data_IF_629051272194
#
_entry.id   IF_629051272194
#
_cell.length_a   1.000
_cell.length_b   1.000
_cell.length_c   1.000
_cell.angle_alpha   90.00
_cell.angle_beta   90.00
_cell.angle_gamma   90.00
#
_symmetry.space_group_name_H-M   'P 1'
#
loop_
_entity.id
_entity.type
_entity.pdbx_description
1 polymer ?
#
# COMPACT_ATOMS: atom_id res chain seq x y z
N UNK A 1 23.36 9.02 -4.26
CA UNK A 1 22.57 7.77 -4.23
C UNK A 1 23.75 7.14 -5.62
N UNK A 2 24.05 5.75 -5.43
CA UNK A 2 24.86 5.09 -6.50
C UNK A 2 23.63 3.86 -7.23
N UNK A 3 22.96 4.10 -8.12
CA UNK A 3 21.75 3.61 -8.27
C UNK A 3 22.49 2.06 -9.07
N UNK A 4 23.63 1.78 -9.69
CA UNK A 4 23.83 0.98 -10.44
C UNK A 4 24.56 -0.45 -9.13
N UNK A 5 25.37 0.35 -8.38
CA UNK A 5 25.32 -1.06 -6.89
C UNK A 5 23.41 -1.15 -6.50
N UNK A 6 22.93 -0.08 -6.34
CA UNK A 6 21.26 -0.68 -5.56
C UNK A 6 20.98 -1.62 -6.84
N UNK A 7 20.98 -1.51 -8.16
CA UNK A 7 20.23 -2.45 -8.98
C UNK A 7 20.80 -3.81 -9.16
N UNK A 8 22.64 -3.92 -8.57
CA UNK A 8 22.88 -5.22 -8.69
C UNK A 8 22.11 -5.98 -7.61
N UNK A 9 21.44 -5.43 -6.68
CA UNK A 9 20.65 -6.23 -5.18
C UNK A 9 19.37 -6.62 -5.67
N UNK A 10 18.52 -6.57 -7.10
CA UNK A 10 17.35 -7.00 -7.60
C UNK A 10 18.03 -7.87 -8.83
N UNK A 11 18.45 -8.61 -8.61
CA UNK A 11 18.45 -10.52 -10.14
C UNK A 11 17.90 -9.79 -10.74
N UNK A 12 16.42 -10.03 -10.87
CA UNK A 12 15.58 -10.31 -11.85
C UNK A 12 15.15 -8.54 -12.70
N UNK A 13 16.35 -7.49 -12.59
CA UNK A 13 16.68 -7.07 -13.51
C UNK A 13 17.65 -7.24 -14.42
N UNK A 14 18.17 -8.14 -14.58
CA UNK A 14 19.21 -8.63 -15.45
C UNK A 14 18.58 -9.60 -16.79
N UNK A 15 16.93 -9.82 -16.14
CA UNK A 15 16.40 -10.84 -16.71
C UNK A 15 16.00 -10.86 -18.61
N UNK A 16 15.81 -11.34 -19.63
CA UNK A 16 15.26 -10.72 -20.71
C UNK A 16 14.07 -11.16 -20.73
N UNK A 17 12.77 -10.40 -21.27
CA UNK A 17 11.27 -10.61 -22.08
C UNK A 17 11.36 -10.34 -23.38
N UNK A 18 10.87 -11.63 -24.07
CA UNK A 18 10.44 -11.48 -25.39
C UNK A 18 11.57 -11.20 -26.22
N UNK A 19 12.85 -11.71 -25.66
CA UNK A 19 14.34 -11.85 -26.66
C UNK A 19 14.68 -9.83 -25.63
N UNK A 20 14.26 -8.93 -25.12
CA UNK A 20 14.57 -8.01 -24.89
C UNK A 20 15.26 -7.61 -23.88
N UNK A 21 16.19 -7.15 -23.03
CA UNK A 21 16.14 -6.87 -21.50
C UNK A 21 14.90 -5.97 -20.58
N UNK A 22 14.54 -6.89 -20.03
CA UNK A 22 13.48 -6.40 -19.17
C UNK A 22 13.43 -5.14 -18.46
N UNK A 23 12.44 -4.38 -19.18
CA UNK A 23 12.26 -2.70 -18.28
C UNK A 23 10.85 -2.26 -17.65
N UNK A 24 11.49 -2.75 -16.59
CA UNK A 24 10.07 -2.85 -15.10
C UNK A 24 9.48 -1.83 -14.45
N UNK A 25 8.52 -0.93 -15.10
CA UNK A 25 7.64 -0.05 -14.56
C UNK A 25 6.01 -0.48 -14.25
N UNK A 26 5.71 -1.84 -13.84
CA UNK A 26 4.59 -1.90 -13.03
C UNK A 26 4.65 -2.17 -11.31
N UNK A 27 5.89 -1.42 -10.70
CA UNK A 27 6.15 -1.17 -9.03
C UNK A 27 4.97 -1.14 -8.48
N UNK A 28 3.94 -0.45 -8.68
CA UNK A 28 2.62 0.08 -7.98
C UNK A 28 1.87 -0.76 -7.89
N UNK A 29 2.14 -1.97 -8.62
CA UNK A 29 1.51 -3.12 -8.59
C UNK A 29 2.45 -4.56 -7.20
N UNK A 30 3.73 -4.60 -7.62
CA UNK A 30 4.72 -5.43 -6.41
C UNK A 30 5.97 -4.56 -6.93
N UNK A 31 6.54 -4.30 -5.92
CA UNK A 31 8.50 -3.86 -6.51
C UNK A 31 9.03 -5.44 -6.84
N UNK A 32 9.99 -5.54 -7.53
CA UNK A 32 10.77 -6.34 -7.26
C UNK A 32 11.70 -6.54 -5.58
N UNK A 33 12.38 -7.60 -6.01
CA UNK A 33 12.72 -8.49 -4.58
C UNK A 33 14.30 -8.08 -4.32
N UNK A 34 15.18 -7.73 -3.35
CA UNK A 34 16.42 -7.75 -3.47
C UNK A 34 16.94 -9.03 -2.69
N UNK A 35 17.82 -9.53 -3.31
CA UNK A 35 18.81 -10.56 -3.31
C UNK A 35 18.73 -11.43 -1.75
N UNK A 36 18.86 -9.95 -1.23
CA UNK A 36 18.74 -10.91 0.70
C UNK A 36 17.58 -11.42 1.18
N UNK A 37 16.37 -10.58 0.52
CA UNK A 37 14.98 -11.40 0.71
C UNK A 37 14.62 -12.55 0.22
N UNK A 38 14.99 -12.88 -0.82
CA UNK A 38 14.75 -14.30 -1.34
C UNK A 38 16.11 -15.06 -0.26
N UNK A 39 17.21 -14.87 0.07
CA UNK A 39 18.35 -15.52 0.65
C UNK A 39 17.44 -15.63 2.53
N UNK A 40 17.37 -14.52 2.84
CA UNK A 40 16.83 -14.67 4.73
C UNK A 40 15.54 -15.35 4.32
N UNK A 41 15.06 -15.60 3.56
CA UNK A 41 13.58 -16.52 3.37
C UNK A 41 13.62 -18.26 3.44
N UNK A 42 15.03 -18.20 2.30
CA UNK A 42 15.02 -19.64 2.01
C UNK A 42 16.04 -20.38 3.11
N UNK A 43 17.19 -19.62 3.97
CA UNK A 43 17.60 -19.82 4.69
C UNK A 43 16.91 -19.63 6.51
N UNK A 44 15.50 -19.18 6.35
CA UNK A 44 14.29 -19.60 7.32
C UNK A 44 14.27 -21.56 7.27
N UNK A 45 13.78 -21.67 6.11
CA UNK A 45 13.06 -22.90 5.83
C UNK A 45 14.23 -24.07 5.73
N UNK A 46 15.18 -24.02 5.31
CA UNK A 46 16.50 -24.64 5.09
C UNK A 46 16.75 -24.68 6.79
N UNK A 47 17.05 -23.85 7.77
CA UNK A 47 17.85 -24.15 8.77
C UNK A 47 16.84 -23.69 10.42
N UNK A 48 15.49 -22.69 10.14
CA UNK A 48 15.09 -22.40 11.23
C UNK A 48 13.40 -22.71 11.51
N UNK A 49 13.15 -23.06 10.41
CA UNK A 49 11.33 -23.64 10.35
C UNK A 49 10.87 -24.48 11.28
N UNK A 50 10.14 -23.65 12.32
CA UNK A 50 9.50 -24.41 12.87
C UNK A 50 8.09 -23.23 13.30
N UNK A 51 6.99 -23.79 14.38
CA UNK A 51 5.65 -23.03 14.59
C UNK A 51 6.29 -22.33 15.66
N UNK A 52 5.95 -20.83 15.71
CA UNK A 52 6.09 -20.02 16.46
C UNK A 52 5.59 -19.93 18.29
N UNK A 53 5.82 -19.11 19.32
CA UNK A 53 5.18 -19.26 19.96
C UNK A 53 4.75 -19.78 21.52
N UNK A 54 4.72 -21.61 20.84
CA UNK A 54 3.77 -22.25 21.63
C UNK A 54 4.97 -23.45 21.55
N UNK A 55 5.83 -23.74 21.02
CA UNK A 55 6.62 -24.60 20.91
C UNK A 55 7.95 -24.78 22.11
N UNK A 56 8.54 -25.53 22.85
CA UNK A 56 9.33 -25.48 23.86
C UNK A 56 10.63 -26.02 23.87
N UNK A 57 10.86 -26.12 22.13
CA UNK A 57 11.86 -26.93 21.35
C UNK A 57 13.07 -25.01 21.38
N UNK A 58 14.15 -25.39 21.27
CA UNK A 58 15.38 -24.39 20.67
C UNK A 58 14.51 -23.80 19.48
N UNK A 59 14.39 -24.97 17.78
CA UNK A 59 13.95 -24.75 17.12
C UNK A 59 12.86 -23.29 16.87
N UNK A 60 11.72 -23.98 17.51
CA UNK A 60 10.45 -23.03 17.82
C UNK A 60 10.90 -21.42 18.41
N UNK A 61 11.94 -21.48 19.88
CA UNK A 61 12.06 -20.56 20.10
C UNK A 61 13.07 -19.08 19.26
N UNK A 62 13.99 -19.77 18.63
CA UNK A 62 14.74 -19.63 17.43
C UNK A 62 13.43 -18.79 16.25
N UNK A 63 12.70 -19.45 15.77
CA UNK A 63 11.97 -18.94 14.89
C UNK A 63 10.72 -17.87 15.61
N UNK A 64 10.17 -17.96 16.73
CA UNK A 64 9.62 -16.67 17.45
C UNK A 64 10.42 -15.62 17.80
N UNK A 65 11.83 -15.80 18.16
CA UNK A 65 12.41 -14.65 18.17
C UNK A 65 12.65 -13.79 17.21
N UNK A 66 13.21 -14.70 15.83
CA UNK A 66 13.12 -14.33 14.46
C UNK A 66 11.73 -13.05 13.97
N UNK A 67 10.54 -14.02 14.52
CA UNK A 67 9.48 -13.41 13.78
C UNK A 67 8.47 -11.86 15.11
N UNK A 68 9.50 -12.18 15.97
CA UNK A 68 9.11 -11.08 17.15
C UNK A 68 10.07 -9.57 16.96
N UNK A 69 11.13 -10.04 16.61
CA UNK A 69 12.15 -8.62 15.88
C UNK A 69 11.60 -8.56 14.68
N UNK A 70 11.16 -8.86 14.04
CA UNK A 70 10.42 -8.17 12.73
C UNK A 70 9.56 -7.46 12.91
N UNK A 71 8.58 -7.89 14.19
CA UNK A 71 7.44 -6.66 14.44
C UNK A 71 8.18 -5.57 15.19
N UNK A 72 9.03 -5.44 15.99
CA UNK A 72 10.10 -4.56 16.55
C UNK A 72 10.58 -3.77 15.79
N UNK A 73 11.04 -4.45 14.11
CA UNK A 73 12.04 -3.37 13.24
C UNK A 73 10.84 -2.73 13.01
N UNK A 74 9.34 -3.35 11.82
CA UNK A 74 8.44 -2.30 11.51
C UNK A 74 7.45 -1.30 12.59
N UNK A 75 8.01 -1.73 13.93
CA UNK A 75 7.69 -0.66 15.03
C UNK A 75 8.37 0.81 14.82
N UNK A 76 9.85 0.11 15.25
CA UNK A 76 10.65 1.99 14.75
C UNK A 76 10.67 1.97 13.41
N UNK A 77 10.17 1.08 12.16
CA UNK A 77 9.97 1.88 11.01
C UNK A 77 8.41 3.02 10.84
N UNK A 78 7.83 2.85 11.18
CA UNK A 78 6.96 3.40 11.70
C UNK A 78 7.02 4.40 12.69
N UNK A 79 8.09 4.09 13.59
CA UNK A 79 7.93 5.28 15.07
C UNK A 79 6.69 4.71 15.58
N UNK A 80 6.14 3.91 15.79
CA UNK A 80 5.38 3.13 16.56
C UNK A 80 5.52 3.10 18.22
N UNK A 81 4.67 3.31 18.48
CA UNK A 81 5.13 3.56 20.25
C UNK A 81 5.57 2.17 21.09
N UNK A 82 4.85 1.02 20.36
CA UNK A 82 4.45 -0.46 21.35
C UNK A 82 4.85 -1.50 19.98
N UNK A 83 5.12 -2.28 20.10
CA UNK A 83 4.80 -3.64 19.65
C UNK A 83 3.50 -3.87 19.61
N UNK A 84 2.66 -3.80 20.18
CA UNK A 84 1.34 -4.32 20.36
C UNK A 84 0.80 -3.34 19.40
N UNK A 85 1.54 -2.61 19.17
CA UNK A 85 0.32 -1.67 17.54
C UNK A 85 0.45 -1.97 16.45
N UNK A 86 1.41 -3.11 16.29
CA UNK A 86 1.58 -3.75 15.12
C UNK A 86 0.93 -5.06 14.84
N UNK A 87 0.10 -5.54 14.04
CA UNK A 87 -0.28 -6.42 13.69
C UNK A 87 -0.22 -6.98 12.17
N UNK A 88 0.19 -8.51 12.08
CA UNK A 88 0.44 -8.77 10.53
C UNK A 88 -1.11 -9.64 10.42
N UNK A 89 -0.96 -8.80 9.12
CA UNK A 89 -2.06 -9.46 8.15
C UNK A 89 -1.60 -10.29 6.75
N UNK A 90 -2.50 -10.64 5.85
CA UNK A 90 -1.90 -10.99 4.81
C UNK A 90 -1.16 -10.06 3.27
N UNK A 91 -1.69 -8.59 3.73
CA UNK A 91 -1.63 -7.88 3.22
C UNK A 91 -2.62 -6.14 3.49
N UNK A 92 -2.57 -5.20 3.27
CA UNK A 92 -3.67 -4.17 3.09
C UNK A 92 -4.74 -4.02 3.10
N UNK A 93 -5.35 -5.18 1.82
CA UNK A 93 -6.81 -6.04 1.95
C UNK A 93 -7.21 -6.49 2.88
N UNK A 94 -6.69 -7.13 3.69
CA UNK A 94 -7.22 -8.01 4.66
C UNK A 94 -7.10 -6.91 5.86
N UNK A 95 -5.86 -6.16 6.02
CA UNK A 95 -5.60 -5.27 6.97
C UNK A 95 -7.28 -4.07 7.24
N UNK A 96 -7.35 -3.90 5.83
CA UNK A 96 -8.82 -2.54 5.65
C UNK A 96 -10.10 -3.98 5.94
N UNK A 97 -10.13 -4.92 5.77
CA UNK A 97 -11.45 -5.78 6.07
C UNK A 97 -11.63 -5.94 7.53
N UNK A 98 -10.23 -5.96 8.46
CA UNK A 98 -10.68 -6.66 9.72
C UNK A 98 -10.55 -5.23 10.46
N UNK A 99 -9.90 -3.61 9.70
CA UNK A 99 -10.52 -2.31 10.82
C UNK A 99 -12.05 -2.26 10.18
N UNK A 100 -12.65 -2.86 9.03
CA UNK A 100 -13.93 -2.16 8.66
C UNK A 100 -14.87 -3.16 9.32
N UNK A 101 -14.40 -4.68 9.19
CA UNK A 101 -15.38 -5.59 10.39
C UNK A 101 -15.77 -4.67 11.92
N UNK A 102 -14.12 -4.80 12.15
CA UNK A 102 -14.02 -4.56 13.57
C UNK A 102 -14.32 -3.25 14.45
N UNK A 103 -14.07 -1.57 13.57
CA UNK A 103 -14.87 -0.33 13.93
C UNK A 103 -16.24 -0.42 13.68
N UNK A 104 -16.76 -1.21 12.71
CA UNK A 104 -18.40 -0.60 12.47
C UNK A 104 -19.12 -1.56 13.66
N UNK A 105 -18.94 -2.48 14.38
CA UNK A 105 -19.42 -3.66 15.09
C UNK A 105 -20.04 -2.89 16.08
N UNK A 106 -20.09 -1.76 16.48
CA UNK A 106 -20.77 -1.14 17.53
C UNK A 106 -21.63 0.18 17.11
N UNK A 107 -21.54 0.41 15.87
CA UNK A 107 -22.07 1.85 14.81
C UNK A 107 -23.44 1.78 15.32
N UNK A 108 -23.93 2.63 14.84
CA UNK A 108 -25.67 2.74 15.00
C UNK A 108 -26.12 2.89 13.51
N UNK A 109 -27.11 2.36 13.15
CA UNK A 109 -27.45 2.69 11.90
C UNK A 109 -27.97 4.48 11.81
N UNK A 110 -27.41 4.25 10.13
CA UNK A 110 -27.79 6.03 9.70
C UNK A 110 -26.16 6.63 10.36
N UNK A 111 -25.00 5.93 10.97
CA UNK A 111 -23.86 6.63 11.18
C UNK A 111 -23.04 6.21 9.67
N UNK A 112 -22.34 7.38 9.61
CA UNK A 112 -21.38 7.41 8.69
C UNK A 112 -19.92 7.24 8.50
N UNK A 113 -19.63 6.87 7.64
CA UNK A 113 -18.07 6.51 6.96
C UNK A 113 -17.59 7.18 5.52
N UNK A 114 -16.76 8.37 5.52
CA UNK A 114 -15.83 8.84 5.02
C UNK A 114 -14.76 8.11 4.22
N UNK A 115 -15.19 8.27 2.85
CA UNK A 115 -14.22 7.77 2.00
C UNK A 115 -13.55 8.80 0.85
N UNK A 116 -12.24 8.80 0.28
CA UNK A 116 -12.28 9.63 -0.94
C UNK A 116 -12.46 9.17 -2.22
N UNK A 117 -12.73 9.79 -3.38
CA UNK A 117 -12.72 9.49 -4.53
C UNK A 117 -11.93 8.86 -5.40
N UNK A 118 -10.76 8.68 -4.80
CA UNK A 118 -9.15 8.58 -5.48
C UNK A 118 -9.11 6.91 -5.02
N UNK A 119 -9.93 6.25 -3.80
CA UNK A 119 -9.35 5.46 -3.21
C UNK A 119 -8.91 3.96 -3.92
N UNK A 120 -8.34 2.72 -3.58
CA UNK A 120 -8.15 1.19 -4.00
C UNK A 120 -9.66 0.77 -3.51
N UNK A 121 -10.26 -0.10 -4.39
CA UNK A 121 -11.12 -0.77 -4.36
C UNK A 121 -11.03 -1.58 -2.83
N UNK A 122 -9.78 -1.84 -2.45
CA UNK A 122 -9.54 -2.48 -1.22
C UNK A 122 -10.31 -1.40 0.13
N UNK A 123 -9.57 0.04 -0.22
CA UNK A 123 -10.30 1.00 0.85
C UNK A 123 -11.94 1.24 0.10
N UNK A 124 -12.81 0.96 -0.36
CA UNK A 124 -13.88 1.17 -0.62
C UNK A 124 -15.16 0.29 -0.39
N UNK A 125 -14.61 -1.43 -0.84
CA UNK A 125 -15.44 -2.59 -0.70
C UNK A 125 -15.39 -2.89 0.69
N UNK A 126 -14.81 -3.19 1.72
CA UNK A 126 -14.89 -3.35 2.84
C UNK A 126 -16.06 -2.97 3.79
N UNK A 127 -15.96 -1.45 3.32
CA UNK A 127 -16.44 -0.22 4.32
C UNK A 127 -17.71 -0.32 3.38
N UNK A 128 -18.48 -0.89 1.97
CA UNK A 128 -19.52 -1.14 1.86
C UNK A 128 -20.31 -2.24 2.29
N UNK A 129 -19.08 -2.86 2.20
CA UNK A 129 -19.77 -4.53 2.85
C UNK A 129 -20.28 -4.27 4.49
N UNK A 130 -19.46 -3.34 5.18
CA UNK A 130 -20.18 -3.46 6.40
C UNK A 130 -21.37 -2.23 6.71
N UNK A 131 -21.18 -1.68 5.58
CA UNK A 131 -22.03 -0.27 6.06
C UNK A 131 -23.38 -1.22 5.61
N UNK A 132 -23.65 -1.80 4.24
CA UNK A 132 -24.51 -2.32 3.95
C UNK A 132 -25.20 -3.60 4.67
N UNK A 133 -24.26 -4.02 5.96
CA UNK A 133 -24.34 -5.04 7.13
C UNK A 133 -25.16 -4.72 8.19
N UNK A 134 -24.80 -3.37 8.43
CA UNK A 134 -25.08 -2.57 9.35
C UNK A 134 -25.73 -1.16 9.07
N UNK A 135 -26.43 -1.02 8.14
CA UNK A 135 -27.32 0.23 7.77
C UNK A 135 -26.25 1.30 7.76
N UNK A 136 -25.18 1.79 7.66
CA UNK A 136 -24.34 2.88 7.62
C UNK A 136 -24.43 3.20 6.75
N UNK A 137 -24.47 4.40 5.96
CA UNK A 137 -24.30 5.25 5.14
C UNK A 137 -22.55 5.86 4.64
N UNK A 138 -22.22 5.52 3.48
CA UNK A 138 -20.42 5.83 3.12
C UNK A 138 -21.36 7.82 2.31
N UNK A 139 -20.28 8.48 2.43
CA UNK A 139 -19.96 9.82 2.25
C UNK A 139 -18.61 9.71 1.57
N UNK A 140 -18.52 11.04 0.33
CA UNK A 140 -17.30 10.82 -0.17
C UNK A 140 -16.37 11.62 -0.54
N UNK A 141 -15.49 12.05 -0.07
CA UNK A 141 -14.43 13.65 -0.10
C UNK A 141 -14.11 13.52 -1.54
N UNK A 142 -14.50 14.36 -2.68
CA UNK A 142 -14.39 14.28 -4.30
C UNK A 142 -12.94 14.85 -4.49
N UNK A 143 -12.54 14.48 -5.69
CA UNK A 143 -11.48 15.06 -6.26
C UNK A 143 -11.46 15.73 -7.15
N UNK A 144 -11.10 16.82 -7.72
CA UNK A 144 -10.60 17.90 -9.24
C UNK A 144 -9.96 17.13 -9.92
N UNK A 145 -10.14 17.81 -11.39
CA UNK A 145 -9.51 17.00 -12.63
C UNK A 145 -8.14 16.62 -12.37
N UNK A 146 -7.55 17.58 -11.53
CA UNK A 146 -5.70 16.93 -10.92
C UNK A 146 -5.68 15.86 -10.18
N UNK A 147 -6.90 15.53 -9.56
CA UNK A 147 -7.10 14.12 -8.71
C UNK A 147 -6.70 14.71 -7.39
N UNK A 148 -6.81 15.98 -7.21
CA UNK A 148 -6.24 16.30 -5.66
C UNK A 148 -7.36 16.44 -4.98
N UNK A 149 -7.89 16.13 -3.86
CA UNK A 149 -8.98 15.88 -2.55
C UNK A 149 -9.34 17.15 -2.58
N UNK A 150 -10.33 17.56 -2.64
CA UNK A 150 -11.17 18.71 -2.12
C UNK A 150 -11.33 18.52 -0.91
N UNK A 151 -10.59 19.02 -0.08
CA UNK A 151 -10.41 18.90 2.02
C UNK A 151 -11.40 19.94 2.04
N UNK A 152 -11.92 21.17 1.54
CA UNK A 152 -12.99 21.88 2.42
C UNK A 152 -13.84 21.85 2.50
N UNK A 153 -14.54 20.50 1.81
CA UNK A 153 -15.41 19.37 1.63
C UNK A 153 -15.99 18.94 3.13
N UNK A 154 -15.24 18.79 3.85
CA UNK A 154 -14.79 18.04 5.06
C UNK A 154 -15.82 18.85 5.98
N UNK A 155 -15.80 20.40 5.96
CA UNK A 155 -16.55 21.09 7.01
C UNK A 155 -17.75 20.90 6.95
N UNK A 156 -18.27 20.25 5.50
CA UNK A 156 -19.78 19.85 5.44
C UNK A 156 -19.74 18.26 5.72
N UNK A 157 -18.56 17.44 4.97
CA UNK A 157 -19.10 16.12 5.18
C UNK A 157 -19.16 15.56 6.64
N UNK A 158 -18.35 15.95 7.95
CA UNK A 158 -18.06 15.78 8.85
C UNK A 158 -19.08 16.34 10.03
N UNK A 159 -19.77 15.61 10.56
CA UNK A 159 -20.70 15.60 11.50
C UNK A 159 -20.95 14.94 12.92
N UNK A 160 -21.88 14.66 13.73
CA UNK A 160 -22.33 13.49 14.76
C UNK A 160 -22.25 12.32 14.39
N UNK A 161 -22.31 12.04 13.08
CA UNK A 161 -23.31 11.20 12.69
C UNK A 161 -21.47 10.02 12.10
N UNK A 162 -20.74 11.14 11.91
CA UNK A 162 -19.47 10.84 11.42
C UNK A 162 -18.71 9.79 12.37
N UNK A 163 -18.15 8.87 11.92
CA UNK A 163 -17.35 7.69 13.10
C UNK A 163 -16.12 7.61 12.38
N UNK A 164 -15.89 7.26 11.15
CA UNK A 164 -14.62 7.02 10.59
C UNK A 164 -14.89 7.60 8.99
N UNK A 165 -12.88 8.08 8.92
CA UNK A 165 -12.64 8.73 7.58
C UNK A 165 -11.32 7.66 7.03
N UNK A 166 -11.52 6.96 6.70
CA UNK A 166 -10.95 5.86 5.67
C UNK A 166 -10.29 6.62 4.38
N UNK A 167 -8.74 6.82 4.08
CA UNK A 167 -8.08 7.84 3.22
C UNK A 167 -7.03 7.20 2.50
N UNK A 168 -6.40 7.04 1.38
CA UNK A 168 -5.42 6.34 0.68
C UNK A 168 -4.29 7.89 0.96
N UNK A 169 -2.71 7.36 1.43
CA UNK A 169 -1.36 8.48 1.18
C UNK A 169 -1.75 8.95 -0.07
N UNK A 170 -1.29 7.90 -0.68
CA UNK A 170 -0.93 8.23 -2.35
C UNK A 170 -1.67 7.42 -2.84
N UNK A 171 -2.71 7.85 -4.14
CA UNK A 171 -3.52 7.53 -5.19
C UNK A 171 -2.89 6.44 -6.02
N UNK A 172 -2.86 5.09 -5.63
CA UNK A 172 -2.07 3.85 -6.71
C UNK A 172 -2.45 3.95 -7.89
N UNK A 173 -3.64 4.97 -9.03
CA UNK A 173 -3.78 5.02 -10.40
C UNK A 173 -3.16 6.26 -10.70
N UNK A 174 -2.90 7.64 -9.94
CA UNK A 174 -2.67 8.83 -10.77
C UNK A 174 -1.44 9.13 -9.82
N UNK A 175 -0.74 8.36 -8.66
CA UNK A 175 0.55 8.80 -7.76
C UNK A 175 0.17 9.93 -7.49
N UNK A 176 -1.07 10.81 -7.45
CA UNK A 176 -1.31 11.92 -6.67
C UNK A 176 -0.82 11.68 -4.68
N UNK A 177 -0.15 12.54 -3.93
CA UNK A 177 -0.08 12.36 -2.93
C UNK A 177 -0.91 13.14 -1.87
N UNK A 178 -1.81 13.16 -1.16
CA UNK A 178 -2.58 13.37 -0.91
C UNK A 178 -2.29 13.98 0.53
N UNK A 179 -2.75 15.30 0.61
CA UNK A 179 -2.84 16.08 2.57
C UNK A 179 -3.10 15.48 3.50
N UNK A 180 -2.62 14.18 4.06
CA UNK A 180 -2.98 13.78 5.09
C UNK A 180 -2.91 14.72 6.55
N UNK A 181 -1.84 15.36 6.19
CA UNK A 181 -1.93 16.14 7.66
C UNK A 181 -3.23 17.19 7.90
N UNK A 182 -3.97 17.68 6.80
CA UNK A 182 -4.61 18.73 6.62
C UNK A 182 -6.23 18.39 6.91
N UNK A 183 -6.35 16.80 6.23
CA UNK A 183 -7.61 15.76 6.49
C UNK A 183 -7.51 15.80 7.78
N UNK A 184 -6.56 15.42 8.40
CA UNK A 184 -6.34 14.56 9.72
C UNK A 184 -6.80 15.58 10.79
N UNK A 185 -6.04 16.60 10.55
CA UNK A 185 -6.20 17.59 11.47
C UNK A 185 -7.59 18.06 11.33
N UNK A 186 -8.15 18.69 10.39
CA UNK A 186 -9.70 18.83 10.24
C UNK A 186 -10.61 17.63 10.77
N UNK A 187 -10.37 16.22 10.48
CA UNK A 187 -11.16 15.05 11.09
C UNK A 187 -10.84 15.28 12.69
N UNK A 188 -9.95 15.78 13.09
CA UNK A 188 -9.83 15.87 14.70
C UNK A 188 -10.27 16.84 14.78
N UNK A 189 -10.10 18.30 14.50
CA UNK A 189 -10.81 19.57 14.68
C UNK A 189 -12.59 19.19 14.94
N UNK A 190 -13.39 18.92 14.05
CA UNK A 190 -14.74 18.44 13.65
C UNK A 190 -15.05 17.72 14.51
N UNK A 191 -14.79 16.08 14.35
CA UNK A 191 -15.26 15.24 14.87
C UNK A 191 -14.82 14.63 16.22
N UNK A 192 -13.34 15.31 16.96
CA UNK A 192 -12.59 15.20 17.91
C UNK A 192 -12.13 13.48 17.88
N UNK A 193 -11.89 13.13 19.36
CA UNK A 193 -11.07 11.64 19.61
C UNK A 193 -11.95 10.75 18.87
N UNK A 194 -13.46 11.02 19.02
CA UNK A 194 -14.12 9.72 18.62
C UNK A 194 -14.59 9.27 16.99
N UNK A 195 -13.86 10.37 16.28
CA UNK A 195 -13.82 10.13 14.76
C UNK A 195 -12.57 9.24 14.73
N UNK A 196 -12.92 8.02 14.23
CA UNK A 196 -11.53 7.23 13.56
C UNK A 196 -10.99 7.42 12.48
N UNK A 197 -9.56 7.45 11.98
CA UNK A 197 -8.64 7.91 11.06
C UNK A 197 -8.35 7.14 10.64
N UNK A 198 -8.24 6.18 9.22
CA UNK A 198 -7.63 5.01 8.62
C UNK A 198 -6.98 5.30 7.71
N UNK A 199 -5.92 5.18 7.56
CA UNK A 199 -4.90 5.61 6.53
C UNK A 199 -4.24 4.44 5.40
N UNK A 200 -4.97 4.41 4.46
CA UNK A 200 -4.35 3.19 3.15
C UNK A 200 -2.64 3.89 2.93
N UNK A 201 -1.97 3.20 3.73
CA UNK A 201 -0.76 3.25 3.31
C UNK A 201 0.32 2.44 2.20
N UNK A 202 -0.68 1.80 1.02
CA UNK A 202 0.02 0.58 0.76
C UNK A 202 1.07 1.34 -0.12
N UNK A 203 1.25 2.73 -1.05
CA UNK A 203 1.58 3.20 -1.99
C UNK A 203 2.71 4.01 -1.14
N UNK A 204 1.88 5.00 0.16
CA UNK A 204 3.02 6.03 0.40
C UNK A 204 3.91 5.29 1.54
N UNK A 205 4.02 4.10 2.06
CA UNK A 205 4.82 3.43 2.95
C UNK A 205 6.47 3.28 1.73
N UNK A 206 5.91 3.14 0.28
CA UNK A 206 7.32 2.69 -0.21
C UNK A 206 8.16 4.09 -0.65
N UNK A 207 7.23 5.41 -0.88
CA UNK A 207 7.72 6.13 -1.13
C UNK A 207 8.27 7.95 -0.08
N UNK A 208 7.70 7.71 0.78
CA UNK A 208 7.81 8.81 1.72
C UNK A 208 8.03 8.01 2.87
N UNK A 209 8.93 8.84 3.73
CA UNK A 209 8.71 8.61 5.40
C UNK A 209 7.88 8.61 6.60
N UNK A 210 7.16 7.16 6.65
CA UNK A 210 6.03 7.64 7.61
C UNK A 210 6.24 8.01 9.41
N UNK A 211 5.50 8.56 9.95
CA UNK A 211 6.28 8.70 11.42
C UNK A 211 4.44 8.54 11.90
N UNK A 212 3.73 7.81 12.37
CA UNK A 212 2.18 7.54 12.78
C UNK A 212 2.24 8.40 13.74
N UNK A 213 2.97 8.96 14.92
CA UNK A 213 3.05 9.78 15.91
C UNK A 213 3.01 11.30 15.61
N UNK A 214 3.60 11.58 14.26
CA UNK A 214 3.41 12.87 14.28
C UNK A 214 2.15 13.11 13.07
N UNK A 215 1.78 12.09 12.20
CA UNK A 215 0.68 11.71 11.34
C UNK A 215 -0.97 11.67 12.09
N UNK A 216 -0.62 11.22 13.05
CA UNK A 216 -1.69 11.58 14.42
C UNK A 216 -2.83 9.97 13.90
N UNK A 217 -2.45 9.74 13.13
CA UNK A 217 -3.54 8.58 12.31
C UNK A 217 -3.91 7.43 13.57
N UNK A 218 -5.25 7.11 13.63
CA UNK A 218 -5.91 5.86 14.31
C UNK A 218 -5.16 4.29 13.85
N UNK A 219 -5.39 4.44 12.26
CA UNK A 219 -4.82 3.18 11.87
C UNK A 219 -3.82 3.67 10.48
N UNK A 220 -2.89 2.64 10.24
CA UNK A 220 -2.50 3.20 8.99
C UNK A 220 -1.80 1.56 8.24
N UNK A 221 -2.17 1.09 7.08
CA UNK A 221 -2.38 -0.39 6.70
C UNK A 221 -1.43 -0.27 5.73
N UNK A 222 -0.57 -1.23 5.00
CA UNK A 222 0.15 -1.12 4.26
C UNK A 222 0.63 -2.48 3.88
N UNK A 223 0.78 -3.01 2.56
CA UNK A 223 1.32 -4.17 2.57
C UNK A 223 2.97 -4.44 1.76
N UNK A 224 3.37 -5.25 2.41
CA UNK A 224 4.68 -5.88 2.55
C UNK A 224 5.58 -5.84 0.92
N UNK A 225 4.94 -6.84 -0.10
CA UNK A 225 4.93 -7.01 -1.45
C UNK A 225 5.40 -5.75 -2.19
N UNK A 226 4.62 -4.03 -1.45
CA UNK A 226 5.19 -3.05 -2.63
C UNK A 226 6.63 -2.42 -1.71
N UNK A 227 6.69 -3.11 -0.45
CA UNK A 227 8.11 -2.22 0.39
C UNK A 227 8.87 -3.31 0.11
N UNK A 228 9.44 -3.68 -0.95
CA UNK A 228 10.44 -4.70 -1.36
C UNK A 228 10.27 -5.86 -0.79
N UNK A 229 9.73 -6.30 0.09
CA UNK A 229 9.59 -7.69 0.39
C UNK A 229 8.80 -8.52 -0.20
N UNK A 230 8.24 -9.73 0.39
CA UNK A 230 7.35 -10.89 -0.02
C UNK A 230 6.15 -10.77 -0.01
N UNK A 231 5.19 -11.20 -0.85
CA UNK A 231 3.61 -11.25 -0.72
C UNK A 231 3.39 -11.90 0.17
N UNK A 232 1.91 -11.82 0.76
CA UNK A 232 1.21 -12.65 1.83
C UNK A 232 1.84 -11.72 3.02
N UNK A 233 2.11 -11.08 3.64
CA UNK A 233 2.57 -10.14 4.73
C UNK A 233 1.52 -8.99 4.44
N UNK A 234 1.20 -8.22 5.12
CA UNK A 234 0.92 -6.67 5.56
C UNK A 234 1.00 -6.69 7.20
N UNK A 235 0.35 -5.17 7.03
CA UNK A 235 1.14 -4.99 8.58
C UNK A 235 -0.16 -3.67 8.76
N UNK A 236 -0.98 -3.55 9.99
CA UNK A 236 -1.94 -2.94 10.41
C UNK A 236 -1.08 -2.08 11.54
N UNK A 237 -0.96 -1.11 11.31
CA UNK A 237 -0.71 0.11 12.90
C UNK A 237 -2.01 0.50 13.41
N UNK A 238 -1.77 0.24 14.28
CA UNK A 238 -3.11 0.60 15.05
C UNK A 238 -2.79 1.30 17.08
N UNK A 239 -3.42 2.15 17.33
CA UNK A 239 -3.16 3.01 19.02
C UNK A 239 -3.62 2.13 19.56
N UNK A 240 -3.04 1.47 20.33
CA UNK A 240 -3.07 0.20 21.34
C UNK A 240 -4.17 0.96 22.36
N UNK A 241 -4.69 2.12 22.83
CA UNK A 241 -5.61 2.32 23.31
C UNK A 241 -7.19 2.16 22.49
N UNK A 242 -7.08 2.11 21.66
CA UNK A 242 -8.06 1.11 20.31
C UNK A 242 -8.30 0.59 20.35
N UNK A 243 -6.78 -0.38 19.88
CA UNK A 243 -7.32 -1.90 19.67
C UNK A 243 -7.91 -2.46 20.76
N UNK A 244 -7.18 -2.27 22.06
CA UNK A 244 -7.90 -2.69 23.07
C UNK A 244 -9.19 -2.77 23.49
N UNK A 245 -10.15 -1.74 22.83
CA UNK A 245 -11.75 -1.63 22.98
C UNK A 245 -12.20 -2.55 21.75
N UNK A 246 -11.37 -2.84 20.53
CA UNK A 246 -11.81 -4.01 19.32
C UNK A 246 -12.20 -4.88 19.49
N UNK A 247 -12.89 -5.32 19.40
CA UNK A 247 -13.32 -7.19 19.17
C UNK A 247 -12.18 -8.10 18.25
N UNK A 248 -11.91 -9.53 18.21
CA UNK A 248 -11.61 -10.20 17.11
C UNK A 248 -12.01 -9.92 15.79
N UNK A 249 -11.20 -10.26 14.76
CA UNK A 249 -11.55 -10.22 13.89
C UNK A 249 -11.81 -11.92 13.33
N UNK A 250 -11.02 -12.64 13.44
CA UNK A 250 -10.71 -14.23 12.98
C UNK A 250 -10.91 -14.95 14.45
N UNK A 251 -11.38 -16.33 14.13
CA UNK A 251 -11.17 -16.53 15.47
C UNK A 251 -10.69 -17.94 14.96
N UNK A 252 -9.67 -18.15 16.13
CA UNK A 252 -8.73 -19.48 15.87
C UNK A 252 -7.39 -19.70 16.78
N UNK A 253 -6.83 -20.86 16.74
CA UNK A 253 -5.41 -21.13 17.59
C UNK A 253 -4.69 -19.17 17.71
N UNK A 254 -3.95 -19.58 18.56
CA UNK A 254 -3.35 -18.40 18.73
C UNK A 254 -3.74 -16.86 19.50
N UNK A 255 -4.51 -16.82 18.94
CA UNK A 255 -5.60 -15.13 19.50
C UNK A 255 -6.45 -15.38 20.62
N UNK A 256 -6.66 -16.71 21.07
CA UNK A 256 -7.63 -16.93 21.93
C UNK A 256 -6.43 -16.85 23.48
N UNK A 257 -7.11 -17.14 24.85
CA UNK A 257 -6.44 -16.65 26.27
C UNK A 257 -7.03 -17.87 26.73
N UNK A 258 -8.36 -18.64 26.99
CA UNK A 258 -9.38 -19.67 26.94
C UNK A 258 -10.22 -20.33 26.28
N UNK A 259 -10.69 -21.55 25.88
CA UNK A 259 -12.15 -21.81 25.29
C UNK A 259 -12.23 -22.87 25.65
N UNK A 260 -14.00 -22.31 26.25
CA UNK A 260 -14.74 -23.33 26.36
C UNK A 260 -16.23 -23.56 25.44
N UNK A 261 -16.76 -24.61 25.86
CA UNK A 261 -17.87 -24.74 24.81
C UNK A 261 -19.17 -23.42 24.68
N UNK A 262 -19.35 -22.98 26.13
CA UNK A 262 -19.59 -22.00 26.84
C UNK A 262 -19.77 -20.24 26.66
N UNK A 263 -17.95 -20.34 26.62
CA UNK A 263 -17.33 -18.81 26.48
C UNK A 263 -15.96 -19.09 26.36
N UNK A 264 -15.42 -18.78 25.59
CA UNK A 264 -14.19 -18.13 24.99
C UNK A 264 -13.85 -16.57 25.18
N UNK A 265 -12.33 -17.05 25.59
CA UNK A 265 -11.50 -15.48 26.14
C UNK A 265 -10.60 -14.66 25.46
N UNK A 266 -10.36 -14.02 24.91
CA UNK A 266 -9.29 -13.82 23.88
C UNK A 266 -8.05 -13.33 24.39
N UNK A 267 -6.82 -13.37 23.69
CA UNK A 267 -5.67 -12.74 23.93
C UNK A 267 -5.58 -11.46 23.75
N UNK A 268 -4.60 -10.29 24.33
CA UNK A 268 -4.55 -8.84 24.29
C UNK A 268 -3.84 -8.85 22.41
N UNK A 269 -3.85 -7.33 22.13
CA UNK A 269 -3.47 -6.75 21.09
C UNK A 269 -1.70 -7.16 21.05
N UNK A 270 -0.41 -7.51 19.83
CA UNK A 270 -1.36 -7.43 18.38
C UNK A 270 -2.26 -8.70 18.39
N UNK A 271 -1.84 -10.22 19.18
CA UNK A 271 -2.15 -11.89 18.77
C UNK A 271 -3.57 -11.63 18.94
N UNK A 272 -4.60 -11.07 19.46
CA UNK A 272 -5.99 -10.90 19.23
C UNK A 272 -6.57 -11.00 17.84
N UNK A 273 -5.64 -10.53 17.52
CA UNK A 273 -6.16 -10.05 15.60
C UNK A 273 -5.09 -11.33 14.47
N UNK A 274 -4.16 -12.08 15.32
CA UNK A 274 -3.53 -12.81 14.85
C UNK A 274 -3.97 -14.73 14.58
N UNK A 275 -4.89 -14.55 13.79
CA UNK A 275 -5.49 -16.01 14.54
C UNK A 275 -4.64 -17.10 13.15
N UNK A 276 -4.41 -18.17 13.97
CA UNK A 276 -3.91 -19.24 13.27
C UNK A 276 -1.97 -19.02 13.07
N UNK A 277 -1.51 -19.63 12.60
CA UNK A 277 -0.26 -20.37 12.39
C UNK A 277 0.30 -18.92 10.84
N UNK A 278 1.12 -18.10 11.66
CA UNK A 278 1.43 -17.04 10.74
C UNK A 278 2.25 -17.36 9.60
N UNK A 279 2.41 -16.50 8.77
CA UNK A 279 3.37 -16.37 7.54
C UNK A 279 4.89 -15.93 7.84
N UNK A 280 5.41 -16.77 8.75
CA UNK A 280 6.76 -16.86 9.68
C UNK A 280 8.02 -16.31 8.63
N UNK A 281 8.32 -17.20 7.41
CA UNK A 281 9.48 -17.01 6.24
C UNK A 281 9.12 -16.03 5.45
N UNK A 282 7.62 -15.22 5.52
CA UNK A 282 7.37 -13.81 4.94
C UNK A 282 7.61 -12.72 5.53
N UNK A 283 7.24 -13.24 7.12
CA UNK A 283 7.66 -12.27 7.71
C UNK A 283 9.18 -11.56 8.06
N UNK A 284 9.92 -12.97 8.29
CA UNK A 284 11.75 -13.05 8.20
C UNK A 284 11.87 -12.40 6.83
N UNK A 285 11.52 -12.27 5.70
CA UNK A 285 12.13 -11.65 4.40
C UNK A 285 11.07 -10.18 4.83
N UNK A 286 10.15 -9.73 4.97
CA UNK A 286 9.81 -8.24 5.88
C UNK A 286 10.83 -7.54 6.56
N UNK A 287 11.60 -8.40 7.31
CA UNK A 287 12.79 -7.87 8.25
C UNK A 287 14.06 -7.83 7.47
N UNK A 288 14.41 -8.63 6.28
CA UNK A 288 15.93 -8.25 5.15
C UNK A 288 15.27 -7.61 4.55
N UNK A 289 13.84 -7.17 4.02
CA UNK A 289 13.87 -5.89 3.21
C UNK A 289 13.99 -4.70 3.85
N UNK A 290 13.25 -4.45 5.22
CA UNK A 290 13.42 -3.20 6.15
C UNK A 290 15.50 -3.18 6.37
N UNK A 291 15.48 -4.42 6.85
CA UNK A 291 17.47 -4.09 6.71
C UNK A 291 17.95 -3.74 5.76
N UNK A 292 17.64 -3.80 4.53
CA UNK A 292 18.08 -3.66 3.31
C UNK A 292 17.54 -2.28 2.92
N UNK A 293 16.64 -1.86 3.53
CA UNK A 293 16.38 -0.41 3.56
C UNK A 293 17.16 0.92 4.55
N UNK A 294 16.67 0.22 5.52
CA UNK A 294 17.94 0.89 6.81
C UNK A 294 19.53 1.17 6.01
N UNK A 295 19.87 0.58 5.55
CA UNK A 295 21.14 1.22 4.62
C UNK A 295 21.17 1.74 3.44
N UNK A 296 20.26 2.54 3.00
CA UNK A 296 20.38 3.31 2.39
C UNK A 296 20.09 4.88 3.12
N UNK A 297 20.44 5.91 2.60
CA UNK A 297 19.56 7.52 2.61
C UNK A 297 18.24 7.51 2.28
N UNK A 298 17.45 7.24 3.31
CA UNK A 298 16.16 7.21 2.53
C UNK A 298 15.82 8.79 1.98
N UNK A 299 16.51 9.64 2.44
CA UNK A 299 16.20 10.69 1.71
C UNK A 299 16.75 11.17 0.56
N UNK A 300 18.10 10.51 0.31
CA UNK A 300 18.18 10.55 -0.80
C UNK A 300 17.57 9.48 -1.91
N UNK A 301 17.03 8.26 -1.43
CA UNK A 301 16.04 7.88 -2.34
C UNK A 301 15.00 8.66 -2.44
N UNK A 302 14.05 9.22 -2.15
CA UNK A 302 12.99 10.07 -1.89
C UNK A 302 13.38 11.05 -3.13
N UNK A 303 14.31 11.96 -2.85
CA UNK A 303 14.48 13.28 -3.69
C UNK A 303 15.20 12.37 -5.28
N UNK A 304 15.23 11.03 -5.10
CA UNK A 304 15.62 10.75 -6.50
C UNK A 304 14.55 10.08 -7.25
N UNK A 305 13.65 9.55 -6.47
CA UNK A 305 12.25 8.73 -7.26
C UNK A 305 11.46 10.16 -7.40
N UNK A 306 11.75 11.59 -6.76
CA UNK A 306 11.15 12.46 -7.82
C UNK A 306 11.37 13.39 -8.78
N UNK A 307 13.07 13.22 -8.93
CA UNK A 307 13.59 13.51 -10.23
C UNK A 307 13.54 12.26 -11.14
N UNK A 308 13.03 11.21 -11.04
CA UNK A 308 12.46 10.07 -11.86
C UNK A 308 11.23 10.17 -12.20
N UNK A 309 10.43 10.28 -11.36
CA UNK A 309 9.16 11.13 -11.36
C UNK A 309 8.93 12.61 -12.57
N UNK A 310 9.49 13.15 -12.28
CA UNK A 310 9.83 14.45 -12.72
C UNK A 310 10.43 14.43 -14.77
N UNK A 311 11.46 13.86 -14.53
CA UNK A 311 11.70 13.42 -15.66
C UNK A 311 10.93 12.39 -16.50
N UNK A 312 10.45 11.13 -15.92
CA UNK A 312 9.42 10.66 -17.08
C UNK A 312 8.14 11.38 -17.57
N UNK A 313 7.69 12.59 -16.95
CA UNK A 313 6.35 12.73 -16.55
C UNK A 313 6.79 14.28 -17.71
N UNK A 314 8.08 14.81 -17.71
CA UNK A 314 8.38 15.55 -18.74
C UNK A 314 8.87 14.67 -20.35
N UNK A 315 9.58 13.86 -20.63
CA UNK A 315 9.72 12.56 -21.77
C UNK A 315 8.73 12.67 -21.88
N UNK A 316 7.14 12.23 -21.44
CA UNK A 316 6.21 11.60 -21.74
C UNK A 316 5.30 12.81 -22.42
N UNK A 317 5.43 13.60 -22.00
CA UNK A 317 4.73 15.14 -22.57
C UNK A 317 4.73 15.45 -23.61
N UNK A 318 6.49 15.26 -24.07
CA UNK A 318 6.67 15.55 -25.21
C UNK A 318 6.44 14.85 -26.48
N UNK A 319 6.04 13.69 -26.29
CA UNK A 319 5.20 12.79 -27.13
C UNK A 319 4.13 13.34 -27.65
N UNK A 320 3.88 13.50 -29.08
CA UNK A 320 2.53 13.59 -29.62
C UNK A 320 1.62 12.67 -28.85
N UNK A 321 0.40 12.55 -28.91
CA UNK A 321 -0.89 12.14 -28.88
C UNK A 321 -0.83 11.21 -27.51
N UNK A 322 0.12 11.35 -26.37
CA UNK A 322 0.18 11.39 -25.16
C UNK A 322 -0.30 12.01 -23.89
N UNK A 323 -1.55 12.07 -23.62
CA UNK A 323 -2.37 12.20 -22.15
C UNK A 323 -1.62 11.89 -20.78
N UNK A 324 -1.59 12.70 -20.20
CA UNK A 324 -1.15 12.30 -18.85
C UNK A 324 -2.17 13.01 -18.04
N UNK A 325 -2.76 11.81 -17.25
CA UNK A 325 -3.64 12.97 -15.81
C UNK A 325 -3.01 12.98 -14.96
N UNK A 326 -3.63 13.81 -14.13
CA UNK A 326 -3.35 14.56 -12.85
C UNK A 326 -1.63 15.48 -13.23
N UNK A 327 -1.84 16.12 -14.44
CA UNK A 327 -0.17 16.69 -14.70
C UNK A 327 0.47 18.05 -13.63
N UNK A 328 -0.78 18.83 -12.91
CA UNK A 328 -0.24 19.60 -12.30
C UNK A 328 0.02 19.43 -10.81
N UNK A 329 -0.71 18.06 -9.82
CA UNK A 329 -0.79 17.66 -8.91
C UNK A 329 1.00 17.18 -8.14
N UNK A 330 1.29 17.37 -7.09
CA UNK A 330 2.28 16.56 -6.92
C UNK A 330 2.24 14.93 -6.69
N UNK A 331 3.15 14.24 -7.30
CA UNK A 331 3.22 12.78 -7.64
C UNK A 331 3.91 12.30 -7.11
N UNK A 332 3.93 10.96 -7.07
CA UNK A 332 5.04 9.99 -6.42
C UNK A 332 4.98 8.72 -6.99
N UNK A 333 5.77 7.72 -7.15
CA UNK A 333 5.46 6.29 -7.68
C UNK A 333 4.72 5.90 -9.02
N UNK A 334 3.69 6.65 -9.56
CA UNK A 334 3.08 6.27 -10.44
C UNK A 334 2.49 7.56 -11.03
N UNK A 335 2.67 7.11 -12.89
CA UNK A 335 2.72 8.31 -13.45
C UNK A 335 1.14 7.39 -14.61
N UNK A 336 0.09 7.86 -14.96
CA UNK A 336 -0.94 7.29 -15.78
C UNK A 336 -1.62 8.17 -16.67
N UNK A 337 -1.30 7.77 -18.16
CA UNK A 337 -1.29 8.44 -19.10
C UNK A 337 -2.38 7.27 -20.40
N UNK A 338 -2.91 8.03 -21.10
CA UNK A 338 -3.55 7.02 -22.31
C UNK A 338 -2.22 7.90 -24.18
N UNK A 339 -3.04 7.28 -25.12
CA UNK A 339 -2.19 7.99 -26.37
C UNK A 339 -3.64 7.97 -27.18
N UNK A 340 -3.66 8.82 -27.44
CA UNK A 340 -5.25 9.10 -28.04
C UNK A 340 -6.43 8.77 -27.51
N UNK A 341 -7.28 7.97 -28.83
CA UNK A 341 -8.31 7.08 -28.34
C UNK A 341 -7.68 6.11 -28.08
N UNK A 342 -7.08 5.47 -28.54
CA UNK A 342 -6.33 3.99 -28.26
C UNK A 342 -6.67 3.33 -27.07
N UNK A 343 -7.41 2.01 -27.11
CA UNK A 343 -7.25 1.55 -25.73
C UNK A 343 -6.07 1.02 -24.92
N UNK A 344 -5.87 1.13 -23.49
CA UNK A 344 -4.80 0.78 -23.27
C UNK A 344 -4.13 -0.34 -23.11
N UNK A 345 -5.14 -1.34 -23.48
CA UNK A 345 -4.54 -2.53 -23.29
C UNK A 345 -3.84 -3.01 -24.65
N UNK A 346 -4.07 -2.14 -25.73
CA UNK A 346 -3.44 -2.10 -27.28
C UNK A 346 -1.72 -1.34 -27.09
N UNK A 347 -1.63 -0.51 -26.44
CA UNK A 347 -0.37 -0.09 -26.02
C UNK A 347 0.33 -0.64 -25.25
N UNK A 348 -0.23 -1.57 -23.97
CA UNK A 348 0.80 -2.13 -22.86
C UNK A 348 1.02 -3.58 -23.76
N UNK A 349 0.01 -4.09 -24.72
CA UNK A 349 0.63 -5.08 -25.25
C UNK A 349 1.94 -4.82 -26.24
N UNK A 350 1.87 -4.28 -27.11
CA UNK A 350 2.79 -3.62 -27.92
C UNK A 350 3.88 -3.32 -27.43
N UNK A 351 4.22 -2.27 -26.23
CA UNK A 351 5.21 -2.31 -24.88
C UNK A 351 6.06 -3.38 -24.98
N UNK A 352 5.06 -4.76 -23.97
CA UNK A 352 5.60 -5.57 -23.65
C UNK A 352 6.30 -6.43 -24.87
N UNK A 353 6.25 -6.20 -26.21
CA UNK A 353 6.71 -7.02 -27.14
C UNK A 353 7.98 -6.50 -27.35
N UNK A 354 8.68 -5.06 -26.48
CA UNK A 354 9.51 -4.45 -26.40
C UNK A 354 10.52 -4.72 -25.32
N UNK A 355 10.12 -5.22 -24.18
CA UNK A 355 10.46 -5.86 -23.03
C UNK A 355 9.95 -4.66 -22.14
N UNK A 356 9.02 -4.14 -22.14
CA UNK A 356 8.40 -2.94 -21.27
C UNK A 356 7.14 -3.17 -20.44
N UNK A 357 7.52 -3.44 -19.74
CA UNK A 357 6.27 -4.38 -18.68
C UNK A 357 5.72 -2.61 -17.46
N UNK A 358 4.53 -2.68 -18.08
CA UNK A 358 3.78 -1.42 -17.82
C UNK A 358 1.95 -2.39 -17.76
N UNK A 359 1.62 -1.24 -16.76
CA UNK A 359 0.08 -1.71 -16.34
C UNK A 359 -0.99 -1.21 -17.06
N UNK A 360 -2.09 -1.77 -17.56
CA UNK A 360 -3.24 -1.38 -18.48
C UNK A 360 -4.75 -1.59 -17.34
N UNK A 361 -6.16 -0.35 -17.57
CA UNK A 361 -6.62 -0.80 -17.27
C UNK A 361 -7.13 -0.07 -16.30
N UNK A 362 -8.88 -0.26 -15.12
CA UNK A 362 -8.81 0.72 -13.90
C UNK A 362 -8.18 0.89 -12.41
N UNK A 363 -6.60 0.12 -12.74
CA UNK A 363 -6.06 0.03 -11.72
C UNK A 363 -6.32 -0.29 -10.45
N UNK A 364 -7.84 -1.37 -9.99
CA UNK A 364 -8.51 -1.55 -8.91
C UNK A 364 -9.25 0.08 -8.19
N UNK A 365 -9.46 1.29 -9.36
CA UNK A 365 -9.45 2.70 -9.28
C UNK A 365 -10.93 3.32 -9.96
N UNK A 366 -11.91 2.26 -9.96
CA UNK A 366 -12.62 2.47 -11.35
C UNK A 366 -13.70 3.94 -10.76
N UNK A 367 -13.57 4.47 -9.48
CA UNK A 367 -14.11 5.85 -9.14
C UNK A 367 -13.80 6.77 -10.16
N UNK A 368 -12.08 6.74 -9.76
CA UNK A 368 -11.32 7.56 -10.86
C UNK A 368 -11.50 7.71 -12.27
N UNK A 369 -11.44 6.37 -12.73
CA UNK A 369 -11.87 6.30 -14.42
C UNK A 369 -13.19 6.73 -14.43
N UNK A 370 -14.47 6.59 -13.97
CA UNK A 370 -15.27 7.91 -13.94
C UNK A 370 -15.26 8.98 -13.80
N UNK A 371 -14.56 9.55 -12.84
CA UNK A 371 -14.46 10.80 -13.17
C UNK A 371 -14.07 11.65 -14.13
N UNK A 372 -12.96 11.02 -14.51
CA UNK A 372 -12.34 11.85 -16.41
C UNK A 372 -13.30 10.86 -17.48
N UNK A 373 -14.41 10.02 -17.25
CA UNK A 373 -14.93 9.65 -18.04
C UNK A 373 -13.97 8.66 -19.14
N UNK A 374 -13.05 7.35 -18.46
CA UNK A 374 -12.35 6.67 -19.82
C UNK A 374 -12.37 5.38 -18.95
N UNK A 375 -11.77 4.41 -20.03
CA UNK A 375 -12.09 2.96 -19.89
C UNK A 375 -11.09 2.72 -18.77
N UNK A 376 -9.96 3.36 -19.21
CA UNK A 376 -8.82 3.28 -18.14
C UNK A 376 -7.49 3.93 -18.66
N UNK A 377 -6.50 3.70 -17.68
CA UNK A 377 -5.09 4.24 -18.37
C UNK A 377 -4.23 2.91 -18.45
N UNK A 378 -3.16 3.38 -19.08
CA UNK A 378 -1.76 2.78 -19.09
C UNK A 378 -1.00 3.58 -18.15
N UNK A 379 -0.41 3.02 -17.44
CA UNK A 379 0.85 3.21 -16.09
C UNK A 379 1.43 2.90 -15.79
N UNK A 380 2.51 3.69 -15.79
CA UNK A 380 4.02 2.84 -15.73
C UNK A 380 4.17 3.99 -14.26
N UNK A 381 4.91 2.59 -13.88
CA UNK A 381 5.38 3.12 -12.02
C UNK A 381 6.36 2.75 -11.65
N UNK A 382 7.47 3.53 -10.84
CA UNK A 382 8.54 3.68 -10.69
C UNK A 382 9.15 3.46 -8.95
N UNK A 383 10.14 2.57 -8.99
CA UNK A 383 11.08 2.25 -7.55
C UNK A 383 12.60 2.83 -7.81
N UNK A 384 12.95 2.94 -6.29
CA UNK A 384 14.36 3.11 -6.29
C UNK A 384 15.53 2.93 -6.98
N UNK A 385 15.45 1.68 -8.03
CA UNK A 385 16.29 0.89 -9.03
C UNK A 385 15.58 1.82 -10.34
N UNK A 386 14.71 2.51 -10.37
CA UNK A 386 14.08 2.88 -12.12
C UNK A 386 15.47 3.88 -12.62
N UNK A 387 15.29 3.62 -13.40
CA UNK A 387 16.27 4.61 -14.15
C UNK A 387 15.80 5.57 -15.29
N UNK A 388 16.64 6.45 -15.70
CA UNK A 388 15.96 7.75 -16.88
C UNK A 388 16.36 6.81 -17.80
N UNK A 389 17.36 5.87 -18.32
CA UNK A 389 17.53 5.03 -19.23
C UNK A 389 16.14 4.35 -19.85
N UNK A 390 16.09 3.69 -18.76
CA UNK A 390 14.56 2.87 -18.60
C UNK A 390 13.15 3.74 -19.31
N UNK A 391 13.39 4.85 -18.77
CA UNK A 391 11.94 6.23 -19.24
C UNK A 391 12.32 6.76 -19.65
N UNK A 392 13.65 7.08 -20.75
CA UNK A 392 14.25 6.82 -22.45
C UNK A 392 13.69 6.03 -22.75
N UNK A 393 13.70 4.36 -22.82
CA UNK A 393 13.32 3.12 -23.32
C UNK A 393 11.99 2.98 -23.33
N UNK A 394 10.58 3.21 -22.45
CA UNK A 394 9.35 3.76 -22.46
C UNK A 394 9.32 4.68 -23.30
N UNK A 395 9.72 6.01 -23.65
CA UNK A 395 9.01 7.17 -24.08
C UNK A 395 9.75 6.30 -25.61
N UNK A 396 10.77 6.53 -26.56
CA UNK A 396 11.27 5.48 -27.65
C UNK A 396 10.22 4.64 -28.20
N UNK A 397 9.52 3.61 -26.50
CA UNK A 397 8.39 2.36 -27.21
C UNK A 397 7.82 3.23 -27.68
N UNK A 398 7.00 4.10 -27.12
CA UNK A 398 5.40 4.76 -27.60
C UNK A 398 5.77 5.56 -28.98
N UNK A 399 7.12 6.48 -29.40
CA UNK A 399 7.52 7.05 -30.18
C UNK A 399 6.95 6.05 -31.49
N UNK A 400 7.22 5.03 -31.24
CA UNK A 400 7.47 3.58 -31.98
C UNK A 400 6.01 3.03 -32.34
N UNK A 401 5.13 3.03 -31.14
CA UNK A 401 3.97 2.19 -31.20
C UNK A 401 3.17 3.44 -31.99
N UNK A 402 2.99 4.33 -31.36
CA UNK A 402 1.72 5.21 -31.89
C UNK A 402 1.43 5.08 -33.16
N UNK A 403 2.63 5.24 -34.35
CA UNK A 403 2.16 5.40 -35.61
C UNK A 403 1.11 3.88 -36.32
N UNK A 404 1.66 2.76 -35.14
CA UNK A 404 0.69 1.22 -35.65
C UNK A 404 -0.57 1.56 -35.02
N UNK A 405 -0.95 2.24 -34.11
CA UNK A 405 -2.07 2.45 -33.18
C UNK A 405 -2.76 3.48 -33.79
N UNK A 406 -2.51 4.25 -34.41
CA UNK A 406 -3.36 5.62 -34.91
C UNK A 406 -3.34 5.28 -36.46
#
# INVERSE_FOLDING_TARGET
MDIEAIRKEFPILNETINGKPLIYLDNAATTQKPKCVIEAMSDYYYHYNANVHRGVHSLSQIATDMFEKVREQVRKYLNANKTSEIIYTRGTTEGLNLLAETLTQNLQIGDEIILSESEHHSNIVPWQLAAEKRGLNIRVIPMNDEGVLQIECLDELINKKTKIISVAQVSNSLGVVHDLKSIISKARSLGGNELRVVVDGAQGIVHSKVDVQELDCDFYCFSAHKLYAPMGVGIVYGKEAILETLPPYQGGGEMIKEVGFDKTTFNVAPYRFEAGTPAVADVVGLGAALSFLERLDLNEVFAYEDEIMSYAQERLSAIDGVNIYAKSAHKTGSLSFNVGNVHPFDVGTLLDQLGIAIRTGHHCAQPVMKHFDIPGTARASFALYTTKSEIDTLANGLERIIPMLM
#
